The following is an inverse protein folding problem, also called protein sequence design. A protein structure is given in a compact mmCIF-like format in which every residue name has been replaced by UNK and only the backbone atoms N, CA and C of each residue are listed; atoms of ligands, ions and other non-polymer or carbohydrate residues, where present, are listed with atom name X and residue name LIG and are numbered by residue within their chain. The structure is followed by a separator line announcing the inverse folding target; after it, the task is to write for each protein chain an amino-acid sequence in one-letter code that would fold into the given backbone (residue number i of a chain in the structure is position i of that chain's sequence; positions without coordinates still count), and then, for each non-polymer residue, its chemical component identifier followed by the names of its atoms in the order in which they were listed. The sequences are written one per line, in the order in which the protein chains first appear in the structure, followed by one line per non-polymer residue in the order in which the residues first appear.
data_IF_953773679487
#
_entry.id   IF_953773679487
#
_cell.length_a   1.000
_cell.length_b   1.000
_cell.length_c   1.000
_cell.angle_alpha   90.00
_cell.angle_beta   90.00
_cell.angle_gamma   90.00
#
_symmetry.space_group_name_H-M   'P 1'
#
loop_
_entity.id
_entity.type
_entity.pdbx_description
1 polymer ?
#
# COMPACT_ATOMS: atom_id res chain seq x y z
N UNK A 1 -7.36 -2.69 -23.95
CA UNK A 1 -7.01 -1.77 -22.97
C UNK A 1 -7.57 -2.73 -21.40
N UNK A 2 -8.91 -3.30 -21.61
CA UNK A 2 -9.06 -3.89 -20.54
C UNK A 2 -8.54 -5.20 -19.80
N UNK A 3 -7.76 -5.83 -20.66
CA UNK A 3 -6.99 -7.19 -20.30
C UNK A 3 -5.80 -6.66 -19.62
N UNK A 4 -4.95 -5.80 -19.62
CA UNK A 4 -3.80 -5.43 -18.88
C UNK A 4 -4.35 -4.42 -17.88
N UNK A 5 -5.61 -3.99 -17.47
CA UNK A 5 -6.46 -3.68 -16.07
C UNK A 5 -6.65 -4.58 -15.16
N UNK A 6 -7.20 -5.79 -16.21
CA UNK A 6 -7.22 -6.97 -15.51
C UNK A 6 -6.65 -7.68 -14.64
N UNK A 7 -5.33 -8.11 -15.88
CA UNK A 7 -3.88 -8.84 -14.74
C UNK A 7 -3.46 -7.72 -13.31
N UNK A 8 -3.33 -6.73 -13.65
CA UNK A 8 -3.01 -5.76 -12.20
C UNK A 8 -4.15 -5.50 -11.04
N UNK A 9 -5.40 -5.95 -11.58
CA UNK A 9 -6.49 -6.44 -10.49
C UNK A 9 -6.22 -7.74 -9.78
N UNK A 10 -5.70 -8.74 -10.69
CA UNK A 10 -5.53 -10.13 -10.33
C UNK A 10 -4.20 -9.96 -9.36
N UNK A 11 -3.34 -9.60 -9.91
CA UNK A 11 -2.01 -8.99 -9.46
C UNK A 11 -2.15 -9.20 -7.51
N UNK A 12 -2.56 -7.47 -7.67
CA UNK A 12 -3.23 -7.32 -6.32
C UNK A 12 -4.34 -7.74 -5.45
N UNK A 13 -5.04 -8.53 -5.78
CA UNK A 13 -5.95 -9.68 -5.07
C UNK A 13 -5.64 -10.94 -4.50
N UNK A 14 -4.34 -11.20 -5.50
CA UNK A 14 -3.58 -12.16 -5.19
C UNK A 14 -2.82 -11.93 -4.10
N UNK A 15 -1.59 -11.04 -3.82
CA UNK A 15 -1.24 -10.10 -3.06
C UNK A 15 -1.86 -10.01 -1.46
N UNK A 16 -2.87 -9.61 -1.77
CA UNK A 16 -4.01 -9.28 -0.59
C UNK A 16 -4.35 -10.67 -0.05
N UNK A 17 -4.30 -11.62 -0.42
CA UNK A 17 -4.70 -13.11 -0.35
C UNK A 17 -3.36 -13.88 0.48
N UNK A 18 -2.97 -13.67 0.09
CA UNK A 18 -1.22 -14.21 0.46
C UNK A 18 -0.87 -13.56 1.65
N UNK A 19 -0.97 -11.94 1.63
CA UNK A 19 -0.81 -11.38 3.05
C UNK A 19 -1.54 -11.66 3.80
N UNK A 20 -2.82 -11.89 3.71
CA UNK A 20 -4.02 -12.01 5.04
C UNK A 20 -3.33 -13.54 5.43
N UNK A 21 -3.14 -14.50 4.79
CA UNK A 21 -3.02 -15.95 4.87
C UNK A 21 -1.70 -16.47 5.67
N UNK A 22 -0.71 -15.42 5.59
CA UNK A 22 0.66 -14.99 5.96
C UNK A 22 0.64 -14.52 7.75
N UNK A 23 -0.78 -13.43 7.63
CA UNK A 23 -0.46 -12.89 8.85
C UNK A 23 -1.60 -13.27 9.49
N UNK A 24 -2.20 -14.23 9.35
CA UNK A 24 -3.14 -15.51 9.98
C UNK A 24 -2.21 -16.96 10.89
N UNK A 25 -1.00 -16.66 10.06
CA UNK A 25 -0.51 -18.14 10.42
C UNK A 25 -0.86 -19.45 9.75
N UNK A 26 -1.78 -19.55 8.59
CA UNK A 26 -2.37 -20.36 7.84
C UNK A 26 -1.25 -20.52 6.64
N UNK A 27 -0.25 -20.11 6.54
CA UNK A 27 0.49 -20.43 5.67
C UNK A 27 1.71 -21.27 5.81
N UNK A 28 1.89 -22.25 5.71
CA UNK A 28 3.00 -23.17 6.07
C UNK A 28 4.59 -22.82 6.02
N UNK A 29 4.50 -22.02 4.80
CA UNK A 29 6.24 -21.68 4.88
C UNK A 29 6.60 -20.26 4.93
N UNK A 30 7.65 -20.28 6.19
CA UNK A 30 8.10 -19.03 6.56
C UNK A 30 7.50 -18.34 7.46
N UNK A 31 8.54 -18.44 8.62
CA UNK A 31 7.95 -17.57 10.11
C UNK A 31 7.66 -16.66 10.01
N UNK A 32 6.80 -16.17 9.30
CA UNK A 32 5.65 -14.71 9.71
C UNK A 32 5.68 -14.22 10.81
N UNK A 33 5.65 -13.33 11.40
CA UNK A 33 5.91 -13.00 12.80
C UNK A 33 4.28 -12.18 12.85
N UNK A 34 3.94 -11.73 11.85
CA UNK A 34 2.39 -11.73 11.47
C UNK A 34 2.41 -10.25 12.37
N UNK A 35 1.49 -9.74 12.86
CA UNK A 35 0.74 -8.24 13.32
C UNK A 35 1.50 -7.99 14.44
N UNK A 36 2.82 -8.61 14.58
CA UNK A 36 3.26 -8.67 16.57
C UNK A 36 4.80 -7.83 15.28
N UNK A 37 5.12 -7.61 14.25
CA UNK A 37 6.25 -6.77 13.29
C UNK A 37 5.96 -5.38 13.60
N UNK A 38 4.26 -5.03 13.74
CA UNK A 38 3.97 -3.94 14.42
C UNK A 38 4.66 -2.78 14.96
N UNK A 39 4.71 -3.53 15.84
CA UNK A 39 4.97 -2.68 17.58
C UNK A 39 6.58 -3.25 18.12
N UNK A 40 6.88 -4.83 17.80
CA UNK A 40 8.00 -5.63 17.64
C UNK A 40 9.44 -4.81 18.04
N UNK A 41 9.60 -4.00 16.99
CA UNK A 41 11.13 -2.91 16.93
C UNK A 41 11.06 -1.82 17.53
N UNK A 42 10.61 -2.10 18.34
CA UNK A 42 11.08 -0.64 19.22
C UNK A 42 9.31 0.25 19.03
N UNK A 43 8.48 -0.51 19.27
CA UNK A 43 6.93 0.57 18.95
C UNK A 43 6.50 0.72 17.43
N UNK A 44 5.45 1.59 17.28
CA UNK A 44 4.71 1.85 16.41
C UNK A 44 5.61 2.75 15.56
N UNK A 45 6.18 3.69 16.32
CA UNK A 45 7.07 4.79 15.84
C UNK A 45 8.26 5.04 16.37
N UNK A 46 9.54 4.13 16.28
CA UNK A 46 10.40 3.85 17.54
C UNK A 46 11.28 5.34 16.51
N UNK A 47 11.35 6.03 15.21
CA UNK A 47 12.05 7.25 15.15
C UNK A 47 10.84 8.57 15.44
N UNK A 48 9.95 8.23 16.19
CA UNK A 48 8.96 9.32 16.26
C UNK A 48 8.26 9.83 15.22
N UNK A 49 7.58 10.73 15.27
CA UNK A 49 6.67 11.52 14.45
C UNK A 49 7.77 12.29 13.19
N UNK A 50 8.67 12.88 13.45
CA UNK A 50 9.38 13.47 12.45
C UNK A 50 9.46 13.11 10.93
N UNK A 51 9.75 11.46 10.61
CA UNK A 51 9.75 10.54 9.42
C UNK A 51 8.66 10.26 8.94
N UNK A 52 7.42 10.27 9.84
CA UNK A 52 5.94 10.66 9.61
C UNK A 52 5.53 11.34 8.78
N UNK A 53 5.92 13.06 9.04
CA UNK A 53 5.63 14.21 8.40
C UNK A 53 6.36 14.09 7.57
N UNK A 54 7.74 14.25 7.34
CA UNK A 54 8.63 13.85 6.00
C UNK A 54 8.29 12.97 4.85
N UNK A 55 7.62 11.89 5.23
CA UNK A 55 6.81 10.84 4.19
C UNK A 55 5.88 11.23 3.70
N UNK A 56 4.59 11.82 4.83
CA UNK A 56 3.61 12.48 4.65
C UNK A 56 3.87 13.86 3.21
N UNK A 57 4.83 14.85 3.60
CA UNK A 57 4.91 15.44 2.56
C UNK A 57 5.66 14.90 1.12
N UNK A 58 6.03 14.04 0.96
CA UNK A 58 6.61 12.70 -0.43
C UNK A 58 5.66 12.76 -0.89
N UNK A 59 4.34 12.28 0.10
CA UNK A 59 3.27 11.49 -0.24
C UNK A 59 2.41 12.56 -1.01
N UNK A 60 2.71 14.05 -0.49
CA UNK A 60 1.85 14.78 -0.80
C UNK A 60 2.16 15.34 -2.10
N UNK A 61 3.59 15.53 -2.57
CA UNK A 61 4.50 15.80 -3.56
C UNK A 61 3.37 14.98 -4.59
N UNK A 62 3.62 14.09 -4.58
CA UNK A 62 3.32 12.77 -5.50
C UNK A 62 1.93 12.62 -5.53
N UNK A 63 0.64 13.29 -5.31
CA UNK A 63 -0.54 13.49 -5.19
C UNK A 63 -0.95 15.46 -6.39
N UNK A 64 0.32 16.05 -6.47
CA UNK A 64 -0.18 17.30 -6.98
C UNK A 64 -1.13 17.22 -8.22
N UNK A 65 -0.90 15.87 -9.54
CA UNK A 65 -1.41 15.84 -10.17
C UNK A 65 -3.06 15.51 -10.30
N UNK A 66 -3.31 15.37 -9.53
CA UNK A 66 -4.60 14.73 -9.12
C UNK A 66 -5.99 15.96 -9.01
N UNK A 67 -4.76 17.23 -9.17
CA UNK A 67 -6.24 17.91 -8.86
C UNK A 67 -6.48 18.72 -10.24
N UNK A 68 -5.57 18.28 -11.19
CA UNK A 68 -6.39 18.63 -12.78
C UNK A 68 -7.67 17.71 -13.58
N UNK A 69 -7.15 15.97 -12.78
CA UNK A 69 -8.49 15.64 -13.50
C UNK A 69 -10.11 15.82 -12.15
N UNK A 70 -9.68 16.29 -11.19
CA UNK A 70 -10.78 17.17 -10.51
C UNK A 70 -11.38 18.14 -11.20
N UNK A 71 -10.46 19.19 -11.57
CA UNK A 71 -11.50 20.18 -12.75
C UNK A 71 -12.07 19.62 -13.87
N UNK A 72 -11.55 18.96 -14.77
CA UNK A 72 -12.28 17.67 -15.44
C UNK A 72 -13.45 17.41 -15.06
N UNK A 73 -13.80 16.57 -14.36
CA UNK A 73 -15.00 16.03 -13.57
C UNK A 73 -15.55 17.36 -13.07
N UNK A 74 -15.43 18.53 -12.57
CA UNK A 74 -16.14 19.27 -12.37
C UNK A 74 -16.99 20.12 -13.69
N UNK A 75 -16.30 19.99 -14.90
CA UNK A 75 -17.26 20.53 -16.34
C UNK A 75 -18.38 19.56 -16.75
N UNK A 76 -18.52 18.33 -16.17
CA UNK A 76 -19.73 17.81 -16.43
C UNK A 76 -21.09 17.99 -15.77
N UNK A 77 -22.30 17.44 -16.67
CA UNK A 77 -23.41 17.76 -16.72
C UNK A 77 -23.99 17.68 -15.49
N UNK A 78 -23.14 17.45 -14.61
CA UNK A 78 -24.04 16.97 -13.06
C UNK A 78 -22.72 16.95 -12.08
N UNK A 79 -21.92 17.95 -11.72
CA UNK A 79 -20.42 18.33 -11.50
C UNK A 79 -20.61 17.72 -9.78
N UNK A 80 -21.67 18.06 -9.04
CA UNK A 80 -21.53 17.88 -7.63
C UNK A 80 -21.52 15.72 -7.42
N UNK A 81 -22.42 15.36 -8.22
CA UNK A 81 -22.47 14.07 -7.75
C UNK A 81 -21.76 13.24 -8.93
N UNK A 82 -20.79 13.48 -9.66
CA UNK A 82 -20.34 12.84 -10.46
C UNK A 82 -19.18 12.72 -9.80
N UNK A 83 -18.41 14.16 -9.30
CA UNK A 83 -17.61 14.33 -8.84
C UNK A 83 -17.26 13.68 -7.37
N UNK A 84 -18.42 13.11 -6.70
CA UNK A 84 -18.47 12.57 -5.54
C UNK A 84 -18.40 11.20 -5.68
N UNK A 85 -18.88 10.48 -6.58
CA UNK A 85 -18.69 9.23 -7.19
C UNK A 85 -17.20 9.44 -7.25
N UNK A 86 -16.49 9.65 -8.04
CA UNK A 86 -15.33 9.92 -9.03
C UNK A 86 -14.03 9.67 -7.76
N UNK A 87 -14.45 10.55 -6.95
CA UNK A 87 -13.74 10.81 -5.52
C UNK A 87 -14.14 9.33 -4.79
N UNK A 88 -15.04 8.83 -4.47
CA UNK A 88 -15.05 7.85 -3.96
C UNK A 88 -14.48 6.10 -4.48
N UNK A 89 -14.78 6.73 -6.13
CA UNK A 89 -14.02 4.86 -6.42
C UNK A 89 -12.28 5.65 -6.79
N UNK A 90 -11.64 6.43 -6.71
CA UNK A 90 -10.40 6.55 -6.73
C UNK A 90 -10.17 6.43 -5.28
N UNK A 91 -10.74 7.02 -4.13
CA UNK A 91 -10.04 6.53 -3.02
C UNK A 91 -10.37 5.27 -2.34
N UNK A 92 -11.08 4.62 -2.79
CA UNK A 92 -11.10 2.90 -2.45
C UNK A 92 -10.36 2.53 -3.18
N UNK A 93 -10.03 3.00 -4.20
CA UNK A 93 -8.57 2.07 -4.96
C UNK A 93 -7.71 2.59 -4.26
N UNK A 94 -7.32 3.58 -3.87
CA UNK A 94 -5.92 4.10 -3.14
C UNK A 94 -6.14 3.20 -1.61
N UNK A 95 -7.15 3.17 -0.82
CA UNK A 95 -7.06 2.17 0.23
C UNK A 95 -6.80 0.92 0.14
N UNK A 96 -7.35 0.41 -1.37
CA UNK A 96 -7.31 -0.65 -1.55
C UNK A 96 -5.85 -0.92 -1.93
N UNK A 97 -5.35 -0.66 -2.41
CA UNK A 97 -4.05 -1.13 -3.59
C UNK A 97 -2.83 -0.76 -2.75
N UNK A 98 -3.14 0.98 -2.30
CA UNK A 98 -2.06 1.49 -1.95
C UNK A 98 -2.14 0.69 -0.19
N UNK A 99 -2.93 1.58 0.66
CA UNK A 99 -2.72 1.51 2.02
C UNK A 99 -2.85 -0.16 2.22
N UNK A 100 -3.85 -1.24 1.71
CA UNK A 100 -3.84 -2.18 1.95
C UNK A 100 -2.49 -2.80 1.79
N UNK A 101 -1.39 -2.93 0.53
CA UNK A 101 -0.52 -3.62 0.49
C UNK A 101 0.81 -2.94 1.06
N UNK A 102 0.85 -1.61 1.19
CA UNK A 102 1.80 -1.12 2.64
C UNK A 102 1.67 -1.64 3.72
N UNK A 103 0.58 -2.21 4.52
CA UNK A 103 -0.19 -3.06 5.47
C UNK A 103 0.51 -4.08 5.94
N UNK A 104 0.03 -4.99 4.85
CA UNK A 104 0.55 -6.49 4.57
C UNK A 104 2.10 -6.76 4.30
N UNK A 105 2.54 -5.38 4.03
CA UNK A 105 4.50 -5.70 3.81
C UNK A 105 5.01 -5.20 4.95
N UNK A 106 4.25 -4.22 5.79
CA UNK A 106 4.83 -3.61 7.19
C UNK A 106 4.53 -4.81 8.25
N UNK A 107 3.36 -5.75 8.29
CA UNK A 107 3.30 -6.83 8.78
C UNK A 107 4.03 -8.38 8.29
N UNK A 108 5.14 -8.34 7.50
CA UNK A 108 5.87 -9.06 6.15
C UNK A 108 7.02 -9.26 7.29
N UNK A 109 7.16 -7.76 6.69
CA UNK A 109 8.46 -7.52 6.76
C UNK A 109 8.77 -6.60 7.60
N UNK A 110 9.97 -6.69 8.86
CA UNK A 110 10.61 -5.58 9.52
C UNK A 110 10.93 -4.79 8.94
N UNK A 111 10.16 -3.40 9.87
CA UNK A 111 10.41 -2.01 8.92
C UNK A 111 12.29 -1.86 9.08
N UNK A 112 12.73 -2.22 10.26
CA UNK A 112 14.42 -2.11 10.27
C UNK A 112 15.12 -3.29 9.42
N UNK A 113 14.33 -4.06 8.55
CA UNK A 113 15.47 -5.10 7.56
C UNK A 113 16.49 -3.99 7.16
N UNK A 114 17.37 -4.76 6.44
CA UNK A 114 18.76 -3.55 6.22
C UNK A 114 18.19 -4.45 4.44
N UNK A 115 17.65 -4.79 3.82
CA UNK A 115 17.83 -5.40 2.17
C UNK A 115 16.74 -3.95 2.12
N UNK A 116 15.75 -3.46 2.80
CA UNK A 116 15.07 -2.52 2.09
C UNK A 116 15.82 -1.07 2.03
N UNK A 117 16.73 -0.69 2.58
CA UNK A 117 17.73 0.17 2.15
C UNK A 117 18.61 0.02 0.91
N UNK A 118 18.97 -1.44 0.67
CA UNK A 118 19.90 -1.66 -0.52
C UNK A 118 19.09 -1.08 -1.67
N UNK A 119 19.61 -0.50 -2.95
CA UNK A 119 19.46 -0.29 -4.10
C UNK A 119 19.04 -1.09 -5.27
N UNK A 120 18.02 -1.36 -5.51
CA UNK A 120 17.21 -2.45 -6.21
C UNK A 120 16.62 -3.41 -5.37
N UNK A 121 16.53 -3.53 -3.93
CA UNK A 121 15.67 -4.39 -3.25
C UNK A 121 14.32 -3.40 -2.97
N UNK A 122 13.34 -3.83 -3.39
CA UNK A 122 12.56 -3.09 -2.91
C UNK A 122 11.41 -4.24 -1.95
N UNK A 123 10.51 -3.27 -1.12
CA UNK A 123 9.60 -4.00 -0.12
C UNK A 123 9.19 -5.17 -0.33
N UNK A 124 8.14 -5.30 -1.64
CA UNK A 124 7.88 -5.95 -2.55
C UNK A 124 8.57 -7.58 -2.45
N UNK A 125 9.69 -7.36 -3.06
CA UNK A 125 10.67 -8.69 -3.17
C UNK A 125 10.96 -9.18 -1.72
N UNK A 126 10.93 -8.59 -0.93
CA UNK A 126 11.96 -8.89 -0.05
C UNK A 126 10.23 -9.60 0.85
N UNK A 127 9.05 -8.90 0.54
CA UNK A 127 7.77 -9.54 1.28
C UNK A 127 7.62 -11.20 0.27
N UNK A 128 8.01 -11.21 -0.62
CA UNK A 128 8.16 -12.51 -1.78
C UNK A 128 8.90 -13.10 -1.42
N UNK A 129 10.13 -12.90 -0.71
CA UNK A 129 11.34 -13.87 -0.38
C UNK A 129 11.03 -14.36 0.88
N UNK A 130 10.40 -13.77 1.66
CA UNK A 130 9.92 -14.14 3.33
C UNK A 130 8.70 -15.38 3.18
N UNK A 131 8.14 -15.06 2.19
CA UNK A 131 6.60 -15.95 1.81
C UNK A 131 7.40 -17.52 0.99
N UNK A 132 8.63 -17.82 0.76
CA UNK A 132 8.85 -18.56 -0.19
C UNK A 132 8.28 -18.83 -1.52
#
# INVERSE_FOLDING_TARGET
EFWFALIKVIAIVLFIVLGILAISRLWPVGGVSGLSNLSAHGGFMPNGLGPVIVALLGVMFSFLGAEIVTIAASESKNPVEQTKRAIKSVVWRICLFYIGSIFLIVCIVPWNDPLLSQTGYGAYRRTFEILG
#
